data_IF_754974522824
#
_entry.id   IF_754974522824
#
_cell.length_a   1.000
_cell.length_b   1.000
_cell.length_c   1.000
_cell.angle_alpha   90.00
_cell.angle_beta   90.00
_cell.angle_gamma   90.00
#
_symmetry.space_group_name_H-M   'P 1'
#
loop_
_entity.id
_entity.type
_entity.pdbx_description
1 polymer ?
#
# COMPACT_ATOMS: atom_id res chain seq x y z
N UNK A 1 -8.55 11.05 26.31
CA UNK A 1 -7.60 10.05 26.04
C UNK A 1 -6.18 10.78 25.85
N UNK A 2 -6.65 11.88 25.27
CA UNK A 2 -5.57 12.51 24.30
C UNK A 2 -3.84 12.96 25.05
N UNK A 3 -4.52 13.66 26.33
CA UNK A 3 -3.50 14.09 27.34
C UNK A 3 -2.50 13.33 27.51
N UNK A 4 -2.85 11.91 27.87
CA UNK A 4 -1.38 11.34 27.92
C UNK A 4 -0.77 10.63 26.78
N UNK A 5 -1.72 10.30 25.61
CA UNK A 5 -0.81 9.78 24.39
C UNK A 5 -0.04 11.14 24.05
N UNK A 6 -0.62 12.49 24.31
CA UNK A 6 0.59 13.61 23.55
C UNK A 6 1.66 13.51 24.69
N UNK A 7 1.63 14.13 25.97
CA UNK A 7 2.50 13.53 26.72
C UNK A 7 3.23 12.48 26.25
N UNK A 8 2.84 11.40 26.06
CA UNK A 8 4.35 10.22 25.52
C UNK A 8 4.31 10.76 24.29
N UNK A 9 3.81 11.24 23.35
CA UNK A 9 4.45 11.63 22.48
C UNK A 9 5.47 12.49 22.38
N UNK A 10 5.27 14.22 23.25
CA UNK A 10 6.10 15.23 23.92
C UNK A 10 7.37 14.30 24.33
N UNK A 11 7.53 13.43 24.88
CA UNK A 11 8.15 12.43 26.02
C UNK A 11 9.50 12.13 25.02
N UNK A 12 9.04 11.53 23.81
CA UNK A 12 9.82 10.97 23.50
C UNK A 12 9.99 11.45 21.36
N UNK A 13 9.73 12.93 21.90
CA UNK A 13 10.14 13.16 20.46
C UNK A 13 9.36 13.23 19.35
N UNK A 14 8.19 12.58 19.20
CA UNK A 14 7.48 12.09 18.26
C UNK A 14 6.33 13.33 17.98
N UNK A 15 6.91 13.92 16.23
CA UNK A 15 5.49 14.73 16.31
C UNK A 15 5.01 14.04 14.85
N UNK A 16 3.86 14.02 15.05
CA UNK A 16 2.43 13.46 14.45
C UNK A 16 1.75 14.76 13.18
N UNK A 17 1.31 13.99 12.04
CA UNK A 17 0.92 15.15 11.27
C UNK A 17 -0.39 16.06 12.05
N UNK A 18 -0.02 17.06 12.14
CA UNK A 18 -0.89 18.17 12.55
C UNK A 18 -2.43 18.37 11.60
N UNK A 19 -3.71 18.45 12.96
CA UNK A 19 -5.15 18.60 12.36
C UNK A 19 -5.40 17.15 12.21
N UNK A 20 -5.01 16.25 12.33
CA UNK A 20 -5.23 14.72 12.31
C UNK A 20 -5.83 14.03 13.76
N UNK A 21 -6.43 13.38 13.71
CA UNK A 21 -6.77 12.59 14.98
C UNK A 21 -5.71 11.55 14.65
N UNK A 22 -5.33 10.56 15.82
CA UNK A 22 -4.47 9.70 16.08
C UNK A 22 -4.42 8.59 14.96
N UNK A 23 -5.62 8.51 14.76
CA UNK A 23 -5.96 7.09 13.80
C UNK A 23 -5.72 5.65 14.26
N UNK A 24 -5.78 5.76 15.82
CA UNK A 24 -5.06 3.99 16.01
C UNK A 24 -5.56 2.88 15.81
N UNK A 25 -6.98 2.76 15.58
CA UNK A 25 -7.95 1.92 14.61
C UNK A 25 -7.15 1.28 13.30
N UNK A 26 -6.51 2.37 12.43
CA UNK A 26 -5.93 1.71 11.34
C UNK A 26 -4.81 0.95 11.20
N UNK A 27 -3.93 0.63 12.91
CA UNK A 27 -2.84 -0.20 12.65
C UNK A 27 -3.70 -1.68 13.30
N UNK A 28 -5.07 -2.12 12.62
CA UNK A 28 -5.81 -3.13 12.86
C UNK A 28 -6.04 -3.40 11.75
N UNK A 29 -6.07 -2.65 10.30
CA UNK A 29 -6.09 -3.08 9.31
C UNK A 29 -5.76 -3.93 8.36
N UNK A 30 -3.96 -3.96 8.26
CA UNK A 30 -3.42 -4.67 7.61
C UNK A 30 -3.65 -6.22 8.46
N UNK A 31 -2.96 -6.48 9.55
CA UNK A 31 -2.98 -7.89 10.19
C UNK A 31 -4.07 -8.74 10.35
N UNK A 32 -5.34 -7.78 9.72
CA UNK A 32 -6.58 -8.12 9.78
C UNK A 32 -7.38 -8.56 8.47
N UNK A 33 -7.04 -7.97 7.56
CA UNK A 33 -7.29 -7.56 6.08
C UNK A 33 -6.37 -9.41 5.85
N UNK A 34 -5.17 -9.73 6.13
CA UNK A 34 -3.98 -10.50 5.87
C UNK A 34 -4.94 -11.91 6.56
N UNK A 35 -5.17 -12.20 7.80
CA UNK A 35 -5.54 -13.12 8.60
C UNK A 35 -7.24 -13.47 8.25
N UNK A 36 -7.82 -12.56 8.25
CA UNK A 36 -9.59 -13.01 6.93
C UNK A 36 -9.31 -13.57 5.88
N UNK A 37 -8.68 -13.40 5.18
CA UNK A 37 -8.09 -13.59 3.23
C UNK A 37 -7.76 -14.63 3.76
N UNK A 38 -6.81 -15.04 5.02
CA UNK A 38 -6.14 -16.85 5.17
C UNK A 38 -7.03 -17.12 5.56
N UNK A 39 -8.34 -16.92 6.01
CA UNK A 39 -9.26 -17.85 6.91
C UNK A 39 -9.92 -18.62 5.42
N UNK A 40 -10.39 -17.43 4.76
CA UNK A 40 -11.16 -17.78 3.67
C UNK A 40 -10.50 -18.41 2.59
N UNK A 41 -9.30 -18.49 2.34
CA UNK A 41 -8.82 -19.21 1.12
C UNK A 41 -7.23 -20.24 1.64
N UNK A 42 -8.38 -20.82 2.83
CA UNK A 42 -7.45 -22.10 3.56
C UNK A 42 -6.71 -22.82 2.06
N UNK A 43 -7.29 -23.72 1.24
CA UNK A 43 -6.95 -24.83 0.50
C UNK A 43 -5.98 -24.06 -0.75
N UNK A 44 -6.08 -22.47 -1.23
CA UNK A 44 -5.23 -22.22 -2.16
C UNK A 44 -4.36 -21.26 -1.41
N UNK A 45 -4.20 -21.45 0.00
CA UNK A 45 -3.23 -20.17 0.43
C UNK A 45 -1.65 -21.39 0.44
N UNK A 46 -0.73 -20.64 -0.51
CA UNK A 46 0.78 -20.97 -0.33
C UNK A 46 1.39 -21.19 1.40
N UNK A 47 2.39 -21.53 1.17
CA UNK A 47 2.89 -21.76 2.63
C UNK A 47 4.13 -20.87 3.07
N UNK A 48 4.22 -19.44 2.57
CA UNK A 48 4.90 -18.26 2.38
C UNK A 48 3.64 -17.45 3.28
N UNK A 49 2.38 -17.51 2.52
CA UNK A 49 1.06 -16.82 2.78
C UNK A 49 1.22 -17.80 4.30
N UNK A 50 0.58 -18.46 4.63
CA UNK A 50 0.57 -19.49 6.11
C UNK A 50 1.13 -18.55 6.72
N UNK A 51 2.20 -18.85 6.53
CA UNK A 51 3.42 -17.70 7.73
C UNK A 51 3.01 -16.66 7.86
N UNK A 52 3.16 -15.88 7.10
CA UNK A 52 2.62 -14.28 7.03
C UNK A 52 1.16 -14.37 7.91
N UNK A 53 0.32 -15.11 7.65
CA UNK A 53 -1.06 -15.16 8.50
C UNK A 53 -0.95 -15.31 9.85
N UNK A 54 -0.18 -16.57 10.38
CA UNK A 54 0.02 -16.50 11.99
C UNK A 54 1.02 -14.77 12.30
N UNK A 55 2.12 -14.93 11.33
CA UNK A 55 2.69 -13.19 11.77
C UNK A 55 1.86 -12.02 12.01
N UNK A 56 0.62 -12.12 11.40
CA UNK A 56 -0.38 -11.23 10.97
C UNK A 56 -1.24 -10.90 12.70
N UNK A 57 -1.27 -12.07 13.13
CA UNK A 57 -1.62 -12.12 14.86
C UNK A 57 -0.82 -12.04 15.47
N UNK A 58 0.49 -12.05 15.17
CA UNK A 58 1.43 -11.46 16.56
C UNK A 58 1.60 -10.47 16.39
N UNK A 59 1.04 -9.41 15.04
CA UNK A 59 1.47 -8.11 14.76
C UNK A 59 0.10 -7.52 15.36
N UNK A 60 -0.88 -8.09 15.50
CA UNK A 60 -2.13 -7.65 15.66
C UNK A 60 -2.14 -7.49 17.45
N UNK A 61 -1.71 -8.38 18.12
CA UNK A 61 -0.95 -8.70 19.74
C UNK A 61 -0.11 -7.04 19.82
N UNK A 62 1.01 -6.96 19.32
CA UNK A 62 2.44 -6.04 19.40
C UNK A 62 1.80 -4.60 19.48
N UNK A 63 0.80 -4.58 18.29
CA UNK A 63 0.18 -3.16 17.95
C UNK A 63 -0.32 -2.86 19.66
N UNK A 64 -1.66 -3.73 19.71
CA UNK A 64 -2.65 -3.63 20.46
C UNK A 64 -1.96 -3.25 21.88
N UNK A 65 -0.21 -4.04 22.72
CA UNK A 65 0.07 -4.08 23.49
C UNK A 65 0.98 -2.12 23.57
N UNK A 66 1.58 -2.14 21.88
CA UNK A 66 2.47 -0.68 21.78
C UNK A 66 1.25 0.14 22.29
N UNK A 67 -0.05 -0.29 21.63
CA UNK A 67 -0.53 1.31 22.09
C UNK A 67 -1.14 1.39 23.57
N UNK A 68 -1.77 0.53 23.75
CA UNK A 68 -2.10 0.15 25.55
C UNK A 68 -0.08 1.09 26.48
N UNK A 69 1.03 0.87 25.78
CA UNK A 69 1.90 1.46 26.24
C UNK A 69 1.79 3.16 26.14
N UNK A 70 1.86 3.42 24.67
CA UNK A 70 1.84 4.71 24.01
C UNK A 70 0.51 5.84 24.96
N UNK A 71 -0.70 4.78 25.49
CA UNK A 71 -1.87 5.50 26.15
C UNK A 71 -1.57 5.46 27.92
N UNK A 72 -0.06 5.42 28.26
CA UNK A 72 0.66 5.41 29.01
C UNK A 72 -0.19 4.11 30.82
N UNK A 73 -1.26 3.26 30.04
CA UNK A 73 -1.65 2.65 30.64
C UNK A 73 -1.08 0.97 30.99
N UNK A 74 -0.02 1.02 30.50
CA UNK A 74 1.32 -0.34 30.93
C UNK A 74 2.43 0.52 30.94
N UNK A 75 3.03 0.11 32.18
CA UNK A 75 4.60 0.11 32.21
C UNK A 75 5.35 -0.15 31.06
N UNK A 76 7.22 0.98 30.89
CA UNK A 76 7.52 0.35 29.61
C UNK A 76 7.76 -1.42 29.72
N UNK A 77 8.82 -1.93 30.66
CA UNK A 77 8.92 -2.92 31.39
C UNK A 77 7.17 -3.93 30.99
N UNK A 78 6.38 -3.85 31.55
CA UNK A 78 4.84 -4.20 31.25
C UNK A 78 4.80 -4.75 29.93
N UNK A 79 5.10 -3.67 29.67
CA UNK A 79 4.99 -3.92 28.05
C UNK A 79 6.30 -4.79 27.21
N UNK A 80 7.59 -4.85 27.24
CA UNK A 80 8.60 -5.71 26.87
C UNK A 80 8.16 -7.08 27.26
N UNK A 81 7.43 -7.69 28.74
CA UNK A 81 7.36 -8.83 29.20
C UNK A 81 6.58 -9.07 28.36
N UNK A 82 5.07 -8.50 28.10
CA UNK A 82 3.43 -8.94 26.87
C UNK A 82 4.00 -9.29 25.85
N UNK A 83 5.14 -8.14 25.43
CA UNK A 83 5.91 -8.84 24.00
C UNK A 83 6.88 -9.59 23.97
N UNK A 84 7.31 -10.39 24.69
CA UNK A 84 7.92 -11.28 24.86
C UNK A 84 7.00 -12.72 25.02
N UNK A 85 6.00 -12.80 25.50
CA UNK A 85 4.64 -13.56 25.47
C UNK A 85 4.32 -14.16 24.42
N UNK A 86 4.10 -12.48 23.56
CA UNK A 86 3.65 -12.48 22.19
C UNK A 86 4.59 -13.58 21.26
N UNK A 87 6.21 -13.26 21.63
CA UNK A 87 6.93 -14.45 21.00
C UNK A 87 6.90 -15.16 20.96
N UNK A 88 6.87 -15.77 22.48
CA UNK A 88 7.02 -17.19 22.53
C UNK A 88 5.93 -17.73 22.44
N UNK A 89 4.49 -17.64 22.53
CA UNK A 89 3.46 -18.35 21.51
C UNK A 89 3.43 -18.27 20.34
N UNK A 90 3.93 -17.07 19.33
CA UNK A 90 3.76 -17.60 18.05
C UNK A 90 4.92 -18.39 17.61
N UNK A 91 6.44 -18.21 18.07
CA UNK A 91 7.04 -19.04 18.13
C UNK A 91 6.69 -21.07 18.36
N UNK A 92 5.75 -20.78 19.74
CA UNK A 92 5.34 -22.11 19.84
C UNK A 92 4.59 -22.53 18.17
N UNK A 93 3.53 -21.35 18.13
CA UNK A 93 2.33 -21.55 16.54
C UNK A 93 3.12 -22.53 15.20
N UNK A 94 4.35 -21.59 15.44
CA UNK A 94 5.20 -21.65 13.90
C UNK A 94 5.81 -23.45 14.03
N UNK A 95 6.42 -23.85 15.74
CA UNK A 95 7.19 -24.80 15.78
C UNK A 95 6.33 -26.04 15.77
N UNK A 96 5.34 -25.89 16.66
CA UNK A 96 4.06 -27.34 16.77
C UNK A 96 3.15 -27.38 15.04
N UNK A 97 2.49 -26.07 15.32
CA UNK A 97 1.73 -26.42 13.47
C UNK A 97 2.70 -26.54 12.22
N UNK A 98 3.15 -24.95 11.85
CA UNK A 98 3.90 -25.21 10.65
C UNK A 98 5.20 -25.80 10.66
N UNK A 99 5.10 -26.49 11.84
CA UNK A 99 6.85 -27.64 11.96
C UNK A 99 7.90 -27.00 11.32
N UNK A 100 7.99 -25.69 11.90
CA UNK A 100 9.28 -25.11 11.34
C UNK A 100 10.30 -25.02 12.50
N UNK A 101 11.26 -24.62 12.57
CA UNK A 101 12.75 -25.18 13.16
C UNK A 101 12.69 -24.24 14.31
N UNK A 102 12.94 -24.38 15.81
CA UNK A 102 12.93 -23.62 16.90
C UNK A 102 13.51 -22.15 16.77
N UNK A 103 14.51 -22.48 16.18
CA UNK A 103 15.42 -21.11 16.49
C UNK A 103 14.71 -20.58 14.88
N UNK A 104 14.91 -20.51 13.75
CA UNK A 104 13.80 -19.82 13.09
C UNK A 104 12.43 -19.16 13.71
N UNK A 105 11.77 -19.94 14.36
CA UNK A 105 10.53 -19.42 14.87
C UNK A 105 10.69 -18.36 15.99
N UNK A 106 11.64 -18.72 17.21
CA UNK A 106 11.65 -17.97 17.75
C UNK A 106 12.59 -16.22 16.95
N UNK A 107 13.74 -16.59 15.87
CA UNK A 107 14.21 -15.15 15.41
C UNK A 107 13.27 -14.48 14.77
N UNK A 108 12.37 -15.12 13.95
CA UNK A 108 11.36 -14.27 13.23
C UNK A 108 10.48 -13.65 13.94
N UNK A 109 9.43 -14.19 15.16
CA UNK A 109 8.82 -14.15 16.22
C UNK A 109 9.34 -12.63 16.76
N UNK A 110 10.53 -12.69 17.32
CA UNK A 110 11.05 -11.54 17.75
C UNK A 110 11.28 -10.18 16.57
N UNK A 111 12.00 -10.74 15.68
CA UNK A 111 11.80 -9.40 14.52
C UNK A 111 10.61 -8.60 14.26
N UNK A 112 9.68 -9.67 13.52
CA UNK A 112 8.08 -9.45 13.67
C UNK A 112 7.36 -8.09 15.47
N UNK A 113 7.68 -8.43 15.84
CA UNK A 113 7.63 -8.39 17.68
C UNK A 113 7.78 -6.68 17.65
N UNK A 114 9.25 -7.11 17.95
CA UNK A 114 10.32 -6.19 18.04
C UNK A 114 10.55 -4.75 17.34
N UNK A 115 11.29 -5.14 15.94
CA UNK A 115 10.98 -4.55 14.64
C UNK A 115 9.89 -3.54 14.29
N UNK A 116 8.59 -4.47 14.54
CA UNK A 116 7.08 -3.17 14.55
C UNK A 116 7.64 -2.61 15.21
N UNK A 117 7.60 -2.49 16.31
CA UNK A 117 7.69 -0.90 17.63
C UNK A 117 9.07 -0.08 17.11
N UNK A 118 10.29 -0.66 16.70
CA UNK A 118 11.31 -0.03 16.54
C UNK A 118 10.81 0.97 15.22
N UNK A 119 10.37 0.18 14.51
CA UNK A 119 10.33 0.53 12.68
C UNK A 119 9.03 1.94 12.77
N UNK A 120 7.92 1.86 13.64
CA UNK A 120 6.99 2.47 13.50
C UNK A 120 7.73 4.00 14.58
N UNK A 121 8.62 3.84 15.50
CA UNK A 121 8.94 5.11 16.31
C UNK A 121 9.93 5.47 15.19
N UNK A 122 10.89 4.68 14.17
CA UNK A 122 11.76 5.16 13.57
C UNK A 122 11.23 6.33 12.07
N UNK A 123 10.06 5.46 11.96
CA UNK A 123 9.24 6.08 10.83
C UNK A 123 8.71 7.58 11.05
N UNK A 124 8.19 7.78 12.25
CA UNK A 124 7.61 9.00 12.93
C UNK A 124 8.79 10.08 13.37
N UNK A 125 9.88 9.89 13.81
CA UNK A 125 10.98 10.09 14.26
C UNK A 125 12.12 10.90 12.70
N UNK A 126 12.18 10.24 11.37
CA UNK A 126 12.25 10.56 10.38
C UNK A 126 11.43 11.34 9.71
N UNK A 127 10.56 11.52 9.29
CA UNK A 127 9.51 12.00 8.91
C UNK A 127 8.69 12.74 9.77
N UNK A 128 9.54 13.65 10.43
CA UNK A 128 7.86 14.41 11.63
C UNK A 128 6.88 14.87 10.81
N UNK A 129 5.78 14.85 11.36
CA UNK A 129 4.33 15.54 10.54
C UNK A 129 3.79 14.87 9.62
N UNK A 130 4.58 13.84 9.13
CA UNK A 130 4.21 12.99 7.53
C UNK A 130 2.96 12.82 8.05
N UNK A 131 3.05 11.53 9.02
CA UNK A 131 1.91 10.24 9.86
C UNK A 131 1.13 10.85 10.70
N UNK A 132 -0.21 10.35 10.23
CA UNK A 132 -0.62 10.21 11.47
C UNK A 132 -0.20 8.86 12.39
N UNK A 133 -0.34 8.88 13.34
CA UNK A 133 0.10 7.62 14.63
C UNK A 133 -0.29 6.47 13.93
N UNK A 134 -1.86 5.89 13.16
CA UNK A 134 -2.20 5.18 12.64
C UNK A 134 -1.44 4.34 11.35
N UNK A 135 -1.38 5.33 10.37
CA UNK A 135 -0.75 5.72 9.31
C UNK A 135 0.71 5.15 9.53
N UNK A 136 1.18 5.68 10.76
CA UNK A 136 2.87 5.56 10.79
C UNK A 136 2.60 3.53 11.05
N UNK A 137 1.59 3.05 12.10
CA UNK A 137 1.17 1.89 12.28
C UNK A 137 1.58 1.04 10.63
N UNK A 138 0.82 1.47 10.46
CA UNK A 138 0.33 0.51 8.68
C UNK A 138 1.77 0.59 8.27
N UNK A 139 1.92 1.92 8.11
CA UNK A 139 3.55 1.88 7.25
C UNK A 139 4.72 0.55 7.21
N UNK A 140 4.74 0.27 8.98
CA UNK A 140 5.22 0.08 9.68
C UNK A 140 5.11 -1.47 9.68
N UNK A 141 3.94 -1.75 9.88
CA UNK A 141 3.18 -3.21 9.58
C UNK A 141 3.93 -3.59 8.12
N UNK A 142 3.74 -3.34 6.78
CA UNK A 142 3.86 -3.00 5.56
C UNK A 142 5.18 -3.70 5.10
N UNK A 143 6.41 -2.54 6.30
CA UNK A 143 7.82 -2.86 6.42
C UNK A 143 7.76 -4.00 6.64
N UNK A 144 7.52 -4.43 7.41
CA UNK A 144 7.99 -6.20 8.76
C UNK A 144 7.43 -6.83 7.53
N UNK A 145 6.12 -6.81 6.99
CA UNK A 145 5.77 -7.79 5.85
C UNK A 145 6.19 -7.98 5.20
N UNK A 146 6.94 -6.92 4.39
CA UNK A 146 7.79 -6.90 3.17
C UNK A 146 9.19 -8.02 3.50
N UNK A 147 9.71 -7.15 4.57
CA UNK A 147 11.04 -7.48 4.97
C UNK A 147 11.08 -9.07 5.53
N UNK A 148 9.76 -9.64 6.32
CA UNK A 148 9.63 -10.93 6.00
C UNK A 148 9.69 -11.60 4.72
N UNK A 149 8.87 -11.81 4.16
CA UNK A 149 8.18 -12.20 2.70
C UNK A 149 9.73 -12.45 2.01
N UNK A 150 10.37 -11.41 1.98
CA UNK A 150 11.58 -11.42 1.19
C UNK A 150 12.37 -11.89 1.58
N UNK A 151 12.77 -12.39 2.55
CA UNK A 151 13.58 -13.27 3.00
C UNK A 151 13.31 -14.38 3.11
N UNK A 152 11.87 -14.88 3.06
CA UNK A 152 11.39 -16.29 2.93
C UNK A 152 11.29 -16.88 1.43
N UNK A 153 10.70 -15.52 1.03
CA UNK A 153 10.59 -15.96 -0.54
C UNK A 153 12.30 -16.46 -1.40
N UNK A 154 13.31 -15.60 -0.82
CA UNK A 154 14.36 -15.69 -1.28
C UNK A 154 15.53 -16.83 -1.08
N UNK A 155 14.94 -17.39 0.02
CA UNK A 155 15.53 -18.95 0.88
C UNK A 155 14.29 -19.71 -0.31
N UNK A 156 12.99 -19.44 -0.26
CA UNK A 156 12.46 -20.90 -1.04
C UNK A 156 12.85 -20.81 -2.62
N UNK A 157 13.01 -19.67 -3.24
CA UNK A 157 13.47 -19.61 -4.73
C UNK A 157 15.11 -20.39 -4.71
N UNK A 158 15.91 -20.39 -3.77
CA UNK A 158 16.67 -21.48 -4.00
C UNK A 158 16.74 -22.90 -4.42
N UNK A 159 15.51 -23.25 -3.35
CA UNK A 159 14.93 -24.88 -3.40
C UNK A 159 13.96 -25.38 -4.71
N UNK A 160 13.69 -24.12 -5.35
CA UNK A 160 12.09 -24.46 -6.53
C UNK A 160 13.04 -24.31 -7.57
N UNK A 161 12.95 -25.47 -8.79
CA UNK A 161 13.13 -25.52 -10.21
C UNK A 161 11.62 -25.15 -10.70
N UNK A 162 10.95 -24.95 -10.63
CA UNK A 162 9.25 -24.69 -11.44
C UNK A 162 8.85 -23.34 -10.64
N UNK A 163 8.75 -22.44 -11.49
CA UNK A 163 8.40 -21.17 -10.99
C UNK A 163 7.12 -20.36 -11.83
N UNK A 164 6.15 -20.34 -10.78
CA UNK A 164 4.96 -19.72 -11.50
C UNK A 164 5.18 -18.30 -11.69
N UNK A 165 4.62 -17.96 -13.11
CA UNK A 165 4.80 -16.60 -13.51
C UNK A 165 4.99 -15.13 -12.14
N UNK A 166 3.80 -15.37 -11.14
CA UNK A 166 3.14 -14.56 -10.32
C UNK A 166 4.67 -14.80 -9.10
N UNK A 167 5.47 -15.84 -9.15
CA UNK A 167 6.14 -15.70 -8.20
C UNK A 167 7.47 -15.38 -8.48
N UNK A 168 7.76 -14.93 -9.89
CA UNK A 168 8.48 -13.94 -10.60
C UNK A 168 8.20 -12.63 -10.62
N UNK A 169 7.07 -12.56 -10.68
CA UNK A 169 6.87 -10.79 -10.19
C UNK A 169 7.22 -10.55 -9.18
N UNK A 170 6.69 -11.55 -8.06
CA UNK A 170 7.11 -11.28 -6.81
C UNK A 170 8.54 -11.36 -6.56
N UNK A 171 8.98 -12.04 -7.12
CA UNK A 171 10.35 -11.74 -6.63
C UNK A 171 11.15 -10.54 -7.13
N UNK A 172 10.58 -9.72 -8.73
CA UNK A 172 11.35 -8.44 -9.26
C UNK A 172 10.78 -7.47 -8.55
N UNK A 173 9.87 -7.71 -7.94
CA UNK A 173 9.44 -6.31 -6.68
C UNK A 173 9.77 -6.40 -5.82
N UNK A 174 10.22 -7.76 -5.04
CA UNK A 174 10.82 -7.90 -3.99
C UNK A 174 12.54 -7.06 -3.85
N UNK A 175 13.16 -7.39 -5.04
CA UNK A 175 14.68 -7.15 -5.47
C UNK A 175 14.54 -5.95 -4.79
N UNK A 176 13.65 -5.14 -6.39
CA UNK A 176 14.03 -4.08 -6.75
C UNK A 176 13.61 -3.15 -5.68
N UNK A 177 12.39 -3.20 -4.99
CA UNK A 177 12.16 -2.43 -3.90
C UNK A 177 12.93 -2.22 -2.21
N UNK A 178 13.58 -3.72 -2.49
CA UNK A 178 14.55 -3.78 -1.17
C UNK A 178 16.20 -2.97 -1.68
N UNK A 179 16.62 -3.37 -3.12
CA UNK A 179 17.65 -2.35 -3.24
C UNK A 179 17.23 -1.01 -3.50
N UNK A 180 16.41 -0.35 -3.61
CA UNK A 180 15.67 1.11 -3.93
C UNK A 180 15.80 1.23 -2.17
N UNK A 181 15.40 0.85 -1.16
CA UNK A 181 15.11 1.06 0.38
C UNK A 181 17.17 1.00 0.67
N UNK A 182 18.05 0.39 0.14
CA UNK A 182 19.38 0.47 0.33
C UNK A 182 19.85 1.87 -0.13
N UNK A 183 19.47 1.88 -1.35
CA UNK A 183 19.85 3.20 -2.02
C UNK A 183 19.36 4.58 -1.31
N UNK A 184 17.99 4.40 -0.65
CA UNK A 184 17.74 5.53 0.01
C UNK A 184 18.20 5.53 1.21
N UNK A 185 18.45 4.79 1.92
CA UNK A 185 19.41 4.75 3.40
C UNK A 185 20.41 5.00 2.68
N UNK A 186 21.32 4.99 2.11
CA UNK A 186 22.93 5.43 1.56
C UNK A 186 22.88 6.18 1.50
N UNK A 187 21.33 7.06 0.49
CA UNK A 187 21.55 8.85 -0.04
C UNK A 187 21.26 9.52 1.85
N UNK A 188 20.48 9.00 2.57
CA UNK A 188 20.00 9.48 3.48
C UNK A 188 21.69 10.13 4.27
N UNK A 189 22.38 8.89 4.44
CA UNK A 189 23.44 8.63 5.54
C UNK A 189 24.45 9.47 4.69
N UNK A 190 24.63 9.49 3.56
CA UNK A 190 25.74 10.34 2.42
C UNK A 190 25.31 11.64 2.03
N UNK A 191 24.01 12.23 2.38
CA UNK A 191 23.19 13.16 1.68
C UNK A 191 24.34 14.40 1.55
N UNK A 192 25.47 14.54 2.29
CA UNK A 192 26.69 15.49 2.42
C UNK A 192 27.00 16.12 0.69
N UNK A 193 27.39 14.05 -0.12
CA UNK A 193 27.86 14.53 -0.83
C UNK A 193 27.12 14.07 -1.99
N UNK A 194 26.31 13.17 -1.99
CA UNK A 194 24.89 12.50 -2.99
C UNK A 194 23.38 13.81 -2.88
N UNK A 195 23.53 15.30 -2.71
CA UNK A 195 22.85 16.23 -2.84
C UNK A 195 23.75 16.99 -4.25
N UNK A 196 24.94 16.48 -4.93
CA UNK A 196 25.56 17.02 -5.95
C UNK A 196 24.92 15.54 -7.15
N UNK A 197 24.43 16.61 -8.21
CA UNK A 197 23.84 16.39 -9.32
C UNK A 197 24.72 14.83 -10.05
N UNK A 198 26.17 15.24 -9.95
CA UNK A 198 26.93 14.03 -10.56
C UNK A 198 27.40 12.67 -9.96
N UNK A 199 27.84 13.11 -8.77
CA UNK A 199 28.08 12.10 -7.69
C UNK A 199 26.45 11.34 -7.49
N UNK A 200 25.52 11.74 -7.92
CA UNK A 200 24.14 11.28 -7.24
C UNK A 200 23.71 10.50 -8.52
N UNK A 201 24.07 10.52 -9.36
CA UNK A 201 23.88 9.61 -10.88
C UNK A 201 24.47 8.57 -10.76
N UNK A 202 26.07 9.23 -10.77
CA UNK A 202 27.08 8.10 -10.82
C UNK A 202 26.82 7.04 -9.73
N UNK A 203 26.47 6.88 -8.64
CA UNK A 203 26.13 6.15 -7.48
C UNK A 203 24.68 5.80 -7.69
N UNK A 204 23.67 6.25 -8.65
CA UNK A 204 22.34 5.73 -9.06
C UNK A 204 22.67 4.72 -9.70
N UNK A 205 23.77 4.74 -10.55
CA UNK A 205 23.26 4.09 -11.94
C UNK A 205 24.27 3.02 -11.19
N UNK A 206 25.37 2.74 -10.46
CA UNK A 206 26.29 1.69 -9.67
C UNK A 206 25.44 1.05 -8.98
N UNK A 207 24.36 1.55 -8.16
CA UNK A 207 23.89 0.99 -7.26
C UNK A 207 22.85 0.02 -7.87
N UNK A 208 22.51 0.27 -8.89
CA UNK A 208 20.75 -0.25 -9.82
C UNK A 208 21.37 -1.35 -10.17
N UNK A 209 22.81 -1.60 -10.66
CA UNK A 209 23.51 -2.62 -11.12
C UNK A 209 23.50 -3.36 -10.07
N UNK A 210 24.22 -3.33 -9.12
CA UNK A 210 25.13 -3.85 -8.15
C UNK A 210 23.76 -4.17 -6.87
N UNK A 211 23.13 -3.58 -6.80
CA UNK A 211 21.97 -3.98 -5.90
C UNK A 211 20.16 -4.77 -6.58
N UNK A 212 20.20 -3.85 -7.98
CA UNK A 212 19.03 -4.43 -8.66
C UNK A 212 19.27 -5.91 -9.97
N UNK A 213 19.85 -5.43 -10.56
CA UNK A 213 20.13 -5.96 -12.04
C UNK A 213 20.94 -6.95 -11.82
N UNK A 214 21.85 -6.77 -10.83
CA UNK A 214 22.71 -8.00 -10.91
C UNK A 214 21.81 -9.45 -9.83
N UNK A 215 21.86 -9.28 -8.46
CA UNK A 215 20.77 -9.69 -7.83
C UNK A 215 19.98 -10.75 -8.59
N UNK A 216 18.91 -9.67 -8.95
CA UNK A 216 17.79 -10.46 -10.29
C UNK A 216 18.51 -11.38 -11.51
N UNK A 217 19.40 -11.02 -12.05
CA UNK A 217 19.90 -11.95 -12.54
C UNK A 217 20.59 -13.31 -12.20
N UNK A 218 21.35 -13.01 -11.35
CA UNK A 218 21.99 -14.17 -10.56
C UNK A 218 20.32 -15.15 -9.82
N UNK A 219 19.32 -14.14 -9.42
CA UNK A 219 17.79 -15.51 -8.45
C UNK A 219 17.72 -16.15 -10.24
N UNK A 220 17.06 -14.94 -10.88
CA UNK A 220 15.52 -15.83 -11.93
C UNK A 220 16.60 -16.68 -13.04
N UNK A 221 18.01 -16.75 -13.20
CA UNK A 221 18.96 -17.40 -13.33
C UNK A 221 18.80 -17.02 -15.52
N UNK A 222 18.16 -15.96 -15.65
CA UNK A 222 18.32 -15.50 -17.11
C UNK A 222 18.35 -13.87 -16.57
N UNK A 223 18.24 -13.12 -17.87
CA UNK A 223 18.02 -11.60 -17.87
C UNK A 223 16.84 -10.64 -17.72
N UNK A 224 16.91 -10.21 -16.76
CA UNK A 224 15.47 -9.65 -16.20
C UNK A 224 14.88 -8.91 -17.07
N UNK A 225 15.70 -8.07 -17.71
CA UNK A 225 15.12 -6.78 -18.98
C UNK A 225 14.56 -7.91 -19.91
N UNK A 226 15.11 -9.25 -20.40
CA UNK A 226 14.39 -9.40 -21.62
C UNK A 226 13.02 -10.37 -21.21
N UNK A 227 13.01 -10.58 -19.90
CA UNK A 227 12.02 -10.87 -19.54
C UNK A 227 10.95 -10.01 -18.89
N UNK A 228 10.91 -9.06 -18.87
CA UNK A 228 10.05 -7.66 -18.68
C UNK A 228 9.41 -7.23 -19.79
N UNK A 229 10.99 -7.42 -20.84
CA UNK A 229 10.07 -6.93 -22.08
C UNK A 229 9.28 -8.23 -23.20
N UNK A 230 9.56 -9.51 -22.47
CA UNK A 230 8.79 -10.84 -23.18
C UNK A 230 7.26 -10.92 -22.57
N UNK A 231 7.28 -10.07 -21.21
CA UNK A 231 5.73 -10.43 -20.28
C UNK A 231 4.93 -8.86 -21.04
N UNK A 232 5.70 -7.14 -21.75
CA UNK A 232 5.10 -6.95 -22.46
C UNK A 232 4.54 -7.25 -23.51
N UNK A 233 5.33 -8.16 -24.37
CA UNK A 233 4.74 -8.32 -25.92
C UNK A 233 4.02 -9.97 -25.38
N UNK A 234 3.78 -10.12 -24.44
CA UNK A 234 2.99 -11.86 -24.24
C UNK A 234 2.02 -11.96 -25.10
N UNK A 235 0.81 -11.31 -25.27
CA UNK A 235 -0.12 -11.41 -26.50
C UNK A 235 -0.84 -9.99 -26.51
N UNK A 236 -1.48 -10.22 -27.49
CA UNK A 236 -2.36 -8.93 -28.24
C UNK A 236 -3.03 -8.44 -27.10
N UNK A 237 -3.68 -8.44 -26.55
CA UNK A 237 -4.48 -7.50 -25.21
C UNK A 237 -3.46 -6.97 -24.26
N UNK A 238 -2.39 -7.36 -23.98
CA UNK A 238 -1.56 -7.26 -23.25
C UNK A 238 -1.23 -6.22 -23.81
N UNK A 239 -0.24 -6.20 -24.94
CA UNK A 239 0.26 -5.41 -26.05
C UNK A 239 -0.82 -3.56 -26.14
N UNK A 240 -1.77 -3.78 -26.55
CA UNK A 240 -2.73 -2.78 -26.45
C UNK A 240 -3.12 -2.27 -24.63
N UNK A 241 -3.25 -2.94 -23.61
CA UNK A 241 -3.44 -2.19 -22.40
C UNK A 241 -1.84 -1.51 -22.09
N UNK A 242 -0.82 -1.80 -22.74
CA UNK A 242 0.60 -1.27 -22.40
C UNK A 242 0.23 -0.08 -23.62
N UNK A 243 0.10 -0.03 -24.38
CA UNK A 243 -0.14 1.65 -25.28
C UNK A 243 -1.56 2.36 -24.54
N UNK A 244 -2.41 1.96 -24.07
CA UNK A 244 -2.98 2.19 -23.79
C UNK A 244 -2.87 3.09 -22.16
N UNK A 245 -2.07 2.98 -21.31
CA UNK A 245 -1.25 3.11 -20.29
C UNK A 245 -0.44 3.78 -20.40
N UNK A 246 0.51 3.82 -21.65
CA UNK A 246 1.56 5.19 -22.03
C UNK A 246 0.83 6.30 -22.46
N UNK A 247 -0.76 5.94 -23.27
CA UNK A 247 -1.32 7.59 -23.22
C UNK A 247 -2.19 8.13 -22.27
N UNK A 248 -2.30 7.06 -21.23
CA UNK A 248 -2.52 7.77 -19.43
C UNK A 248 -1.74 7.97 -19.10
N UNK A 249 -0.25 8.17 -19.49
CA UNK A 249 0.84 8.59 -18.63
C UNK A 249 0.90 9.98 -19.36
N UNK A 250 0.70 9.89 -20.44
CA UNK A 250 1.00 11.61 -21.47
C UNK A 250 -0.33 12.25 -21.00
N UNK A 251 -1.57 11.71 -20.64
CA UNK A 251 -2.88 12.64 -20.05
C UNK A 251 -2.11 13.19 -18.40
N UNK A 252 -1.62 12.29 -17.65
CA UNK A 252 -1.42 12.39 -16.35
C UNK A 252 0.13 14.08 -16.31
N UNK A 253 1.05 13.59 -17.10
CA UNK A 253 1.84 14.32 -17.39
C UNK A 253 1.64 15.77 -18.06
N UNK A 254 1.05 15.98 -19.25
CA UNK A 254 0.24 17.42 -19.35
C UNK A 254 -0.95 17.39 -18.44
N UNK A 255 -1.86 17.09 -17.39
CA UNK A 255 -2.73 17.89 -16.56
C UNK A 255 -1.28 18.30 -15.52
N UNK A 256 -0.25 17.69 -14.84
CA UNK A 256 0.48 18.40 -14.37
C UNK A 256 0.97 19.51 -14.59
N UNK A 257 1.90 19.39 -15.51
CA UNK A 257 2.51 20.15 -16.20
C UNK A 257 1.53 21.53 -16.44
N UNK A 258 0.42 21.59 -16.87
CA UNK A 258 -0.42 22.36 -16.99
C UNK A 258 -0.51 23.35 -15.81
N UNK A 259 -0.88 22.25 -14.74
CA UNK A 259 -1.33 22.67 -13.25
C UNK A 259 0.05 23.65 -12.63
N UNK A 260 1.17 23.05 -12.99
CA UNK A 260 2.19 23.82 -12.69
C UNK A 260 2.86 24.97 -13.61
N UNK A 261 2.31 25.36 -14.93
CA UNK A 261 2.03 26.47 -15.75
C UNK A 261 1.45 27.20 -14.75
N UNK A 262 0.29 26.94 -14.55
CA UNK A 262 -1.01 27.85 -13.86
C UNK A 262 0.01 28.40 -12.55
N UNK A 263 0.58 27.78 -11.98
CA UNK A 263 1.18 28.43 -10.86
C UNK A 263 0.13 28.40 -9.05
N UNK A 264 -1.21 27.68 -9.55
CA UNK A 264 -2.38 28.21 -8.77
C UNK A 264 -2.45 26.63 -8.06
N UNK A 265 -2.98 26.40 -6.78
CA UNK A 265 -3.12 25.67 -6.12
C UNK A 265 -3.78 24.27 -7.05
N UNK A 266 -4.07 23.16 -6.83
CA UNK A 266 -4.84 21.97 -7.61
C UNK A 266 -6.36 22.23 -6.92
N UNK A 267 -7.22 22.52 -7.42
CA UNK A 267 -8.59 22.09 -6.70
C UNK A 267 -8.87 21.10 -6.01
N UNK A 268 -9.49 20.11 -5.92
CA UNK A 268 -9.95 19.20 -5.06
C UNK A 268 -10.34 18.16 -6.36
N UNK A 269 -11.29 18.85 -7.33
CA UNK A 269 -11.68 18.04 -8.86
C UNK A 269 -10.37 17.59 -9.72
N UNK A 270 -9.19 18.92 -9.44
CA UNK A 270 -8.04 18.16 -10.06
C UNK A 270 -7.61 17.31 -9.16
N UNK A 271 -7.61 17.23 -8.25
CA UNK A 271 -7.22 16.58 -7.57
C UNK A 271 -7.34 14.94 -7.84
N UNK A 272 -8.56 14.84 -7.96
CA UNK A 272 -9.54 13.60 -8.55
C UNK A 272 -9.47 13.02 -10.13
N UNK A 273 -8.65 13.99 -10.51
CA UNK A 273 -8.77 13.38 -12.27
C UNK A 273 -7.77 12.33 -12.20
N UNK A 274 -6.38 12.55 -10.81
CA UNK A 274 -5.84 11.13 -10.50
C UNK A 274 -5.96 9.76 -10.46
N UNK A 275 -7.57 9.81 -9.29
CA UNK A 275 -8.22 8.78 -9.38
C UNK A 275 -9.30 8.24 -10.39
N UNK A 276 -9.41 9.19 -11.31
CA UNK A 276 -10.24 8.48 -12.77
C UNK A 276 -9.09 7.79 -13.53
N UNK A 277 -7.93 8.47 -14.02
CA UNK A 277 -6.84 7.92 -14.61
C UNK A 277 -6.29 6.63 -13.60
N UNK A 278 -6.38 5.95 -12.12
CA UNK A 278 -6.08 4.86 -11.80
C UNK A 278 -7.14 4.30 -12.33
N UNK A 279 -8.43 4.48 -12.07
CA UNK A 279 -9.39 3.38 -12.49
C UNK A 279 -9.32 3.10 -14.30
N UNK A 280 -8.67 4.37 -14.72
CA UNK A 280 -8.68 4.02 -16.15
C UNK A 280 -7.53 2.61 -16.47
N UNK A 281 -6.24 3.08 -15.49
CA UNK A 281 -5.13 1.93 -15.51
C UNK A 281 -5.43 0.81 -15.19
N UNK A 282 -6.04 0.52 -13.97
CA UNK A 282 -6.22 -0.38 -13.06
C UNK A 282 -7.17 -1.44 -13.66
N UNK A 283 -8.27 -1.21 -14.24
CA UNK A 283 -9.64 -1.70 -14.64
C UNK A 283 -9.14 -2.65 -15.56
N UNK A 284 -8.39 -1.65 -17.13
CA UNK A 284 -8.05 -3.02 -17.93
C UNK A 284 -7.07 -3.97 -17.86
N UNK A 285 -6.26 -3.80 -16.83
CA UNK A 285 -4.89 -4.27 -16.16
C UNK A 285 -5.48 -5.32 -14.90
N UNK A 286 -6.41 -5.58 -14.78
CA UNK A 286 -6.82 -6.56 -13.86
C UNK A 286 -7.84 -7.40 -14.70
N UNK A 287 -8.38 -6.68 -16.02
CA UNK A 287 -9.17 -7.86 -16.69
C UNK A 287 -8.21 -8.43 -17.53
N UNK A 288 -7.18 -8.03 -18.17
CA UNK A 288 -7.00 -8.22 -19.07
C UNK A 288 -5.30 -9.08 -19.40
N UNK A 289 -4.22 -7.76 -18.22
CA UNK A 289 -3.18 -8.64 -17.86
C UNK A 289 -2.71 -8.51 -16.49
N UNK A 290 -3.42 -9.36 -15.63
CA UNK A 290 -3.75 -8.85 -14.29
C UNK A 290 -2.17 -9.38 -13.60
N UNK A 291 -1.21 -10.11 -13.72
CA UNK A 291 0.47 -10.61 -13.90
C UNK A 291 0.91 -9.16 -14.17
N UNK A 292 0.81 -8.49 -15.08
CA UNK A 292 1.49 -7.42 -15.68
C UNK A 292 1.57 -6.12 -15.03
N UNK A 293 0.08 -6.14 -14.46
CA UNK A 293 -0.40 -4.99 -13.32
C UNK A 293 0.26 -5.00 -12.10
N UNK A 294 -0.05 -6.26 -11.84
CA UNK A 294 0.83 -6.39 -10.46
C UNK A 294 2.07 -6.30 -10.26
N UNK A 295 3.25 -6.69 -11.18
CA UNK A 295 4.46 -6.35 -11.50
C UNK A 295 4.71 -4.98 -11.72
N UNK A 296 3.70 -4.20 -12.65
CA UNK A 296 3.78 -2.66 -12.74
C UNK A 296 3.63 -2.01 -11.47
N UNK A 297 2.23 -2.23 -10.83
CA UNK A 297 2.03 -1.84 -8.96
C UNK A 297 3.26 -1.54 -8.67
N UNK A 298 4.14 -2.71 -8.27
CA UNK A 298 5.38 -2.69 -7.22
C UNK A 298 6.63 -1.62 -7.91
N UNK A 299 7.15 -1.61 -9.51
CA UNK A 299 7.57 -0.89 -10.14
C UNK A 299 6.92 0.59 -9.79
N UNK A 300 5.96 1.11 -10.44
CA UNK A 300 5.42 2.46 -10.20
C UNK A 300 5.69 2.76 -8.71
N UNK A 301 5.84 1.76 -7.39
CA UNK A 301 5.68 2.58 -6.02
C UNK A 301 6.94 2.74 -6.20
N UNK A 302 7.90 1.91 -6.84
CA UNK A 302 9.93 1.74 -7.16
C UNK A 302 9.94 3.71 -7.31
N UNK A 303 9.56 3.04 -8.29
CA UNK A 303 9.01 5.39 -8.98
C UNK A 303 9.18 6.12 -8.29
N UNK A 304 8.00 6.05 -7.74
CA UNK A 304 7.25 6.65 -6.81
C UNK A 304 8.62 6.99 -5.75
N UNK A 305 9.37 6.40 -5.35
CA UNK A 305 9.85 6.62 -4.08
C UNK A 305 11.03 7.20 -4.73
N UNK A 306 11.92 6.71 -5.69
CA UNK A 306 12.95 7.30 -6.49
C UNK A 306 12.78 8.63 -6.97
N UNK A 307 11.36 9.06 -7.43
CA UNK A 307 11.36 10.54 -7.73
C UNK A 307 11.37 11.36 -6.78
N UNK A 308 10.42 10.95 -4.78
CA UNK A 308 10.54 11.51 -3.80
C UNK A 308 12.21 11.47 -3.75
N UNK A 309 12.94 10.77 -3.56
CA UNK A 309 13.72 10.82 -3.55
C UNK A 309 15.04 11.58 -3.92
N UNK A 310 14.96 11.80 -5.36
CA UNK A 310 14.93 12.86 -6.37
C UNK A 310 14.89 14.29 -6.07
N UNK A 311 13.42 14.93 -5.60
CA UNK A 311 12.58 15.73 -5.22
C UNK A 311 13.71 16.31 -3.64
N UNK A 312 13.48 15.62 -2.54
CA UNK A 312 14.15 15.77 -1.45
C UNK A 312 15.68 15.93 -1.50
N UNK A 313 16.08 15.75 -2.27
CA UNK A 313 17.86 15.93 -2.29
C UNK A 313 17.68 16.92 -3.45
N UNK A 314 17.46 17.68 -4.12
CA UNK A 314 16.73 18.30 -4.94
C UNK A 314 17.94 18.44 -6.58
N UNK A 315 17.89 17.44 -6.62
CA UNK A 315 19.09 16.55 -8.27
C UNK A 315 18.56 17.12 -9.22
N UNK A 316 19.09 18.37 -9.92
CA UNK A 316 18.65 18.38 -11.60
C UNK A 316 18.70 17.17 -12.58
N UNK A 317 17.67 17.49 -13.44
CA UNK A 317 17.40 18.59 -13.58
C UNK A 317 15.35 18.47 -12.77
N UNK A 318 15.21 16.99 -12.90
CA UNK A 318 14.01 16.68 -12.50
C UNK A 318 13.43 17.60 -10.66
N UNK A 319 14.41 17.36 -9.64
CA UNK A 319 14.17 17.60 -8.38
C UNK A 319 13.24 19.27 -8.30
N UNK A 320 13.97 20.30 -9.06
CA UNK A 320 13.05 21.57 -8.98
C UNK A 320 11.61 21.04 -9.64
N UNK A 321 11.13 20.37 -10.50
CA UNK A 321 10.01 20.07 -11.27
C UNK A 321 9.01 19.82 -10.21
N UNK A 322 9.54 17.91 -9.59
CA UNK A 322 9.07 17.78 -8.85
C UNK A 322 8.57 18.59 -7.73
N UNK A 323 9.65 19.26 -6.95
CA UNK A 323 9.40 20.50 -6.02
C UNK A 323 8.23 21.27 -5.95
N UNK A 324 8.09 21.81 -7.73
CA UNK A 324 6.85 22.73 -8.00
C UNK A 324 5.52 21.90 -8.19
N UNK A 325 5.62 21.03 -8.77
CA UNK A 325 4.59 19.83 -8.88
C UNK A 325 4.12 19.64 -7.50
N UNK A 326 5.18 19.44 -6.53
CA UNK A 326 4.27 18.87 -5.09
C UNK A 326 3.83 20.23 -4.48
N UNK A 327 4.34 21.39 -4.82
CA UNK A 327 3.85 22.89 -4.40
C UNK A 327 2.20 23.22 -4.56
N UNK A 328 2.10 22.65 -5.86
CA UNK A 328 0.81 23.14 -6.62
C UNK A 328 -0.01 21.72 -6.02
N UNK A 329 0.10 20.58 -5.42
CA UNK A 329 -0.65 19.56 -5.55
C UNK A 329 -0.94 19.09 -3.88
N UNK A 330 0.06 19.77 -2.98
CA UNK A 330 0.05 19.26 -1.46
C UNK A 330 -1.28 19.93 -1.07
N UNK A 331 -1.66 19.49 -0.12
CA UNK A 331 -2.49 19.95 0.63
C UNK A 331 -2.85 19.57 2.35
N UNK A 332 -3.71 19.50 2.81
CA UNK A 332 -3.47 19.35 4.26
C UNK A 332 -3.34 18.24 5.26
N UNK A 333 -3.00 16.59 3.60
CA UNK A 333 -2.20 15.68 4.13
C UNK A 333 -1.10 15.60 3.34
N UNK A 334 -0.61 16.29 3.15
CA UNK A 334 1.31 16.46 2.62
C UNK A 334 1.41 17.26 3.60
N UNK A 335 1.11 17.78 4.98
CA UNK A 335 2.16 18.87 5.27
C UNK A 335 3.70 18.85 5.72
N UNK A 336 3.89 17.06 5.60
CA UNK A 336 5.31 16.89 6.02
C UNK A 336 6.62 16.72 5.27
N UNK A 337 7.47 16.33 4.92
CA UNK A 337 8.43 16.34 3.94
C UNK A 337 8.57 15.19 3.39
N UNK A 338 7.73 14.35 3.26
CA UNK A 338 7.00 13.07 2.30
C UNK A 338 5.55 13.70 1.47
N UNK A 339 5.73 13.13 0.34
CA UNK A 339 4.27 13.39 -0.96
C UNK A 339 3.27 11.80 -0.43
N UNK A 340 2.73 12.10 0.51
CA UNK A 340 2.06 10.47 0.99
C UNK A 340 0.62 10.50 -0.01
N UNK A 341 0.03 11.73 -0.12
CA UNK A 341 -1.61 11.50 -1.36
C UNK A 341 -1.02 10.23 -2.29
N UNK A 342 -0.09 10.77 -3.38
CA UNK A 342 -0.01 10.05 -4.18
C UNK A 342 0.56 8.58 -4.33
N UNK A 343 1.54 8.31 -3.29
CA UNK A 343 1.93 7.04 -2.84
C UNK A 343 0.33 6.35 -1.91
N UNK A 344 0.00 6.53 -1.53
CA UNK A 344 -1.52 6.05 -0.64
C UNK A 344 -2.57 6.21 -2.51
N UNK A 345 -3.07 6.80 -3.03
CA UNK A 345 -3.69 6.40 -3.78
C UNK A 345 -2.99 5.16 -4.88
N UNK A 346 -1.51 4.68 -4.89
CA UNK A 346 -1.06 4.05 -5.59
C UNK A 346 -1.35 2.72 -4.56
N UNK A 347 -0.90 2.64 -3.86
CA UNK A 347 -1.06 1.77 -2.52
C UNK A 347 -2.54 1.49 -2.46
N UNK A 348 -3.73 2.32 -1.94
CA UNK A 348 -4.97 1.99 -1.94
C UNK A 348 -5.27 1.02 -3.39
N UNK A 349 -4.71 1.33 -4.24
CA UNK A 349 -5.60 1.00 -5.88
C UNK A 349 -4.87 -0.58 -5.75
N UNK A 350 -3.59 -0.53 -5.64
CA UNK A 350 -2.51 -1.89 -5.10
C UNK A 350 -2.68 -2.92 -4.06
N UNK A 351 -2.83 -2.61 -3.02
CA UNK A 351 -3.20 -3.21 -1.89
C UNK A 351 -3.82 -4.45 -1.61
N UNK A 352 -5.11 -4.59 -2.25
CA UNK A 352 -5.85 -6.13 -2.62
C UNK A 352 -5.07 -7.31 -3.45
N UNK A 353 -4.04 -5.69 -4.52
CA UNK A 353 -3.49 -7.05 -5.36
C UNK A 353 -2.56 -7.58 -4.58
N UNK A 354 -1.11 -6.91 -3.49
CA UNK A 354 -0.33 -7.30 -2.72
C UNK A 354 -0.77 -8.25 -1.84
N UNK A 355 -2.15 -7.87 -0.99
CA UNK A 355 -2.22 -8.96 0.59
C UNK A 355 -2.92 -10.13 -0.31
N UNK A 356 -3.20 -10.43 -1.33
CA UNK A 356 -4.36 -11.24 -1.90
C UNK A 356 -3.24 -12.72 -2.18
N UNK A 357 -3.60 -13.85 -1.59
CA UNK A 357 -3.08 -15.33 -1.33
C UNK A 357 -2.19 -15.48 -3.31
N UNK A 358 -3.05 -15.52 -3.69
CA UNK A 358 -3.26 -15.65 -5.26
C UNK A 358 -4.02 -14.55 -6.36
N UNK A 359 -4.14 -13.41 -6.41
CA UNK A 359 -4.24 -12.27 -6.87
C UNK A 359 -4.86 -12.43 -8.43
N UNK A 360 -3.89 -13.65 -9.36
CA UNK A 360 -3.94 -13.58 -10.62
C UNK A 360 -4.12 -15.26 -11.54
N UNK A 361 -4.11 -16.13 -10.48
CA UNK A 361 -4.47 -17.06 -11.19
C UNK A 361 -6.11 -17.70 -11.03
N UNK A 362 -6.71 -17.39 -11.77
CA UNK A 362 -8.03 -16.86 -11.92
C UNK A 362 -9.04 -17.36 -13.17
N UNK A 363 -8.09 -18.26 -13.82
CA UNK A 363 -8.78 -18.98 -15.33
C UNK A 363 -9.52 -20.58 -15.09
N UNK A 364 -8.80 -21.13 -13.67
CA UNK A 364 -9.11 -22.81 -14.08
C UNK A 364 -10.18 -23.19 -12.63
N UNK A 365 -10.36 -21.75 -11.24
CA UNK A 365 -11.31 -21.99 -10.34
C UNK A 365 -12.52 -21.37 -10.56
N UNK A 366 -13.48 -22.64 -10.25
CA UNK A 366 -15.19 -22.56 -10.76
C UNK A 366 -15.66 -20.78 -9.58
N UNK A 367 -14.72 -19.82 -9.30
CA UNK A 367 -15.21 -19.30 -8.31
C UNK A 367 -14.16 -18.07 -8.37
N UNK A 368 -14.56 -16.90 -9.39
CA UNK A 368 -13.92 -15.51 -10.34
C UNK A 368 -14.64 -14.60 -9.56
N UNK A 369 -14.05 -14.25 -8.27
CA UNK A 369 -14.49 -13.28 -7.84
C UNK A 369 -13.86 -11.84 -7.74
N UNK A 370 -13.46 -10.97 -8.81
CA UNK A 370 -12.54 -10.01 -8.85
C UNK A 370 -13.09 -9.04 -7.96
N UNK A 371 -13.86 -9.01 -7.26
CA UNK A 371 -14.82 -7.74 -6.45
C UNK A 371 -13.45 -7.67 -5.49
N UNK A 372 -13.14 -7.89 -4.39
CA UNK A 372 -12.29 -8.13 -3.71
C UNK A 372 -10.72 -7.39 -3.80
N UNK A 373 -10.45 -7.52 -5.21
CA UNK A 373 -9.32 -6.91 -6.05
C UNK A 373 -9.65 -5.89 -6.64
N UNK A 374 -10.92 -5.38 -6.83
CA UNK A 374 -11.33 -3.79 -7.29
C UNK A 374 -11.71 -2.82 -6.04
N UNK A 375 -11.52 -3.53 -4.99
CA UNK A 375 -11.61 -2.58 -3.54
C UNK A 375 -11.39 -1.10 -3.84
N UNK A 376 -10.05 -1.12 -3.99
CA UNK A 376 -9.32 0.16 -4.02
C UNK A 376 -10.16 1.07 -5.30
N UNK A 377 -10.26 0.61 -6.22
CA UNK A 377 -11.01 1.05 -8.37
C UNK A 377 -12.15 1.35 -7.05
N UNK A 378 -13.21 0.77 -6.57
CA UNK A 378 -14.77 1.21 -6.70
C UNK A 378 -14.64 2.50 -5.09
N UNK A 379 -13.59 2.09 -4.41
CA UNK A 379 -13.90 3.28 -2.78
C UNK A 379 -13.44 4.64 -3.44
N UNK A 380 -11.70 4.25 -3.85
CA UNK A 380 -11.03 5.47 -4.05
C UNK A 380 -11.42 6.34 -5.18
N UNK A 381 -11.15 5.15 -6.19
CA UNK A 381 -11.77 5.58 -7.72
C UNK A 381 -13.20 5.91 -8.30
N UNK A 382 -14.25 5.37 -7.96
CA UNK A 382 -15.49 5.36 -8.38
C UNK A 382 -16.09 6.20 -7.23
N UNK A 383 -16.37 5.83 -6.11
CA UNK A 383 -17.12 6.28 -4.81
C UNK A 383 -16.62 7.75 -4.60
N UNK A 384 -15.35 7.31 -4.10
CA UNK A 384 -14.46 9.35 -3.62
C UNK A 384 -14.87 10.31 -4.90
N UNK A 385 -14.09 9.90 -5.74
CA UNK A 385 -14.55 10.70 -7.30
C UNK A 385 -16.19 11.15 -7.56
N UNK A 386 -16.47 10.33 -7.45
CA UNK A 386 -18.19 10.77 -7.67
C UNK A 386 -18.66 11.44 -6.84
N UNK A 387 -18.40 10.98 -4.51
CA UNK A 387 -18.59 12.28 -3.79
C UNK A 387 -18.12 13.62 -4.02
N UNK A 388 -16.70 13.88 -4.33
CA UNK A 388 -16.16 14.56 -4.39
C UNK A 388 -17.02 15.85 -5.38
N UNK A 389 -17.35 15.13 -6.63
CA UNK A 389 -17.96 15.41 -7.87
C UNK A 389 -19.19 16.12 -7.61
N UNK A 390 -20.42 15.33 -6.93
CA UNK A 390 -21.57 15.37 -7.07
C UNK A 390 -21.80 16.02 -5.75
N UNK A 391 -20.91 15.91 -4.60
CA UNK A 391 -21.20 16.66 -3.46
C UNK A 391 -20.84 18.29 -3.31
N UNK A 392 -19.64 18.10 -4.35
CA UNK A 392 -19.45 19.86 -4.85
C UNK A 392 -20.52 20.26 -5.15
N UNK A 393 -20.61 20.20 -6.43
CA UNK A 393 -21.72 20.58 -7.42
C UNK A 393 -23.15 20.85 -7.00
N UNK A 394 -23.69 19.72 -5.67
CA UNK A 394 -25.37 19.91 -5.43
C UNK A 394 -24.96 19.42 -3.87
N UNK A 395 -24.08 19.48 -2.75
CA UNK A 395 -24.27 19.37 -1.57
C UNK A 395 -24.80 20.36 -1.12
N UNK A 396 -25.41 20.08 -0.21
CA UNK A 396 -26.40 21.39 0.97
C UNK A 396 -25.94 20.90 2.29
N UNK A 397 -26.35 19.40 2.50
CA UNK A 397 -26.43 19.03 3.86
C UNK A 397 -25.00 18.36 4.48
N UNK A 398 -24.54 18.80 5.28
CA UNK A 398 -23.26 18.62 5.59
C UNK A 398 -23.65 17.28 6.74
N UNK A 399 -22.97 16.54 6.58
CA UNK A 399 -22.31 15.44 8.33
C UNK A 399 -21.99 16.24 9.10
N UNK A 400 -22.45 15.79 10.31
CA UNK A 400 -21.98 16.69 11.47
C UNK A 400 -20.22 16.42 11.84
N UNK A 401 -19.82 17.55 12.30
CA UNK A 401 -18.67 17.59 12.20
C UNK A 401 -17.43 16.88 11.56
N UNK A 402 -18.07 17.23 9.88
CA UNK A 402 -17.40 16.84 8.32
C UNK A 402 -17.88 17.97 7.35
N UNK A 403 -16.96 18.34 6.68
CA UNK A 403 -17.10 19.20 5.77
C UNK A 403 -17.77 18.33 4.33
N UNK A 404 -17.79 17.15 4.28
CA UNK A 404 -18.41 16.29 3.51
C UNK A 404 -20.09 16.23 3.66
N UNK A 405 -20.57 15.97 2.37
CA UNK A 405 -21.79 16.29 2.31
C UNK A 405 -22.70 14.88 2.19
N UNK A 406 -23.78 15.20 2.62
CA UNK A 406 -24.80 13.70 2.33
C UNK A 406 -25.06 13.07 1.17
N UNK A 407 -24.95 14.16 0.12
CA UNK A 407 -25.66 14.33 -1.13
C UNK A 407 -24.43 13.41 -1.90
N UNK A 408 -23.21 13.74 -1.42
CA UNK A 408 -22.37 13.10 -2.17
C UNK A 408 -21.76 11.41 -1.21
N UNK A 409 -22.45 11.39 -0.56
CA UNK A 409 -22.11 10.13 0.29
C UNK A 409 -23.31 9.50 -0.44
N UNK A 410 -24.13 9.89 -0.71
CA UNK A 410 -25.60 8.70 -1.85
C UNK A 410 -24.55 8.95 -3.10
N UNK A 411 -23.69 9.78 -4.07
CA UNK A 411 -23.05 9.71 -5.32
C UNK A 411 -22.53 8.60 -5.12
N UNK A 412 -21.83 8.68 -3.92
CA UNK A 412 -20.66 7.66 -3.33
C UNK A 412 -21.44 6.08 -3.77
N UNK A 413 -22.31 5.91 -2.75
CA UNK A 413 -23.06 4.86 -2.40
C UNK A 413 -23.16 4.10 -4.45
N UNK A 414 -24.36 4.96 -4.98
CA UNK A 414 -24.87 4.77 -6.29
C UNK A 414 -23.88 4.80 -7.50
N UNK A 415 -22.85 5.14 -7.66
CA UNK A 415 -21.73 5.19 -8.17
C UNK A 415 -20.73 3.61 -8.26
N UNK A 416 -20.62 3.34 -6.99
CA UNK A 416 -20.25 1.85 -6.51
C UNK A 416 -21.03 0.98 -7.11
N UNK A 417 -21.96 0.95 -6.51
CA UNK A 417 -23.66 -0.35 -6.75
C UNK A 417 -23.61 -0.29 -8.70
N UNK A 418 -23.39 0.89 -9.32
CA UNK A 418 -23.83 0.86 -10.28
C UNK A 418 -22.49 0.20 -11.28
N UNK A 419 -21.24 0.49 -10.32
CA UNK A 419 -20.03 -0.16 -11.01
C UNK A 419 -19.92 -1.99 -10.87
N UNK A 420 -20.37 -1.91 -9.64
CA UNK A 420 -20.76 -3.62 -9.61
C UNK A 420 -21.83 -4.26 -10.30
N UNK A 421 -22.80 -3.97 -10.67
CA UNK A 421 -23.78 -4.26 -11.13
C UNK A 421 -23.37 -4.06 -12.61
N UNK A 422 -22.91 -3.28 -13.36
CA UNK A 422 -21.91 -3.69 -14.68
C UNK A 422 -20.98 -4.36 -14.44
N UNK A 423 -20.25 -5.15 -13.52
CA UNK A 423 -19.29 -6.07 -13.84
C UNK A 423 -20.05 -7.42 -13.43
N UNK A 424 -21.21 -7.83 -13.29
CA UNK A 424 -22.31 -8.57 -12.99
C UNK A 424 -22.81 -8.63 -14.69
N UNK A 425 -22.98 -7.74 -15.26
CA UNK A 425 -23.38 -7.88 -16.83
C UNK A 425 -22.54 -8.08 -17.51
N UNK A 426 -20.82 -8.41 -17.83
CA UNK A 426 -20.28 -8.15 -18.15
C UNK A 426 -19.30 -10.11 -18.02
N UNK A 427 -19.79 -10.62 -17.08
CA UNK A 427 -19.46 -12.10 -16.49
C UNK A 427 -18.40 -11.76 -15.35
N UNK A 428 -17.89 -10.56 -15.02
CA UNK A 428 -16.69 -10.47 -14.21
C UNK A 428 -17.17 -10.72 -12.70
N UNK A 429 -18.26 -10.76 -12.25
CA UNK A 429 -19.09 -11.28 -10.81
C UNK A 429 -19.94 -11.89 -10.82
N UNK A 430 -19.99 -13.27 -10.71
CA UNK A 430 -21.45 -14.38 -10.08
C UNK A 430 -22.07 -13.63 -8.87
N UNK A 431 -22.89 -13.25 -8.67
CA UNK A 431 -23.30 -12.89 -6.95
C UNK A 431 -24.64 -14.48 -6.60
N UNK A 432 -24.33 -14.90 -4.97
CA UNK A 432 -24.97 -15.23 -4.26
C UNK A 432 -25.94 -14.09 -3.72
N UNK A 433 -26.84 -14.57 -3.01
CA UNK A 433 -27.89 -13.45 -2.26
C UNK A 433 -27.13 -12.95 -1.01
N UNK A 434 -25.70 -13.83 -0.55
CA UNK A 434 -24.87 -13.66 0.59
C UNK A 434 -23.77 -12.56 0.22
N UNK A 435 -23.77 -12.75 -0.84
CA UNK A 435 -22.65 -12.01 -1.58
C UNK A 435 -22.86 -9.98 -1.58
N UNK A 436 -24.77 -10.58 -2.65
CA UNK A 436 -25.07 -8.99 -2.82
C UNK A 436 -25.30 -8.19 -1.19
N UNK A 437 -25.84 -9.04 -0.41
CA UNK A 437 -25.70 -8.38 1.06
C UNK A 437 -24.84 -7.60 1.28
N UNK A 438 -23.09 -8.74 1.63
CA UNK A 438 -21.68 -8.22 1.73
C UNK A 438 -21.57 -7.15 1.16
N UNK A 439 -21.54 -6.91 -0.29
CA UNK A 439 -21.12 -6.06 -1.13
C UNK A 439 -21.78 -4.76 -0.87
N UNK A 440 -23.50 -4.90 -0.55
CA UNK A 440 -24.36 -3.55 0.17
C UNK A 440 -23.56 -3.03 0.99
N UNK A 441 -23.57 -3.98 2.05
CA UNK A 441 -23.30 -3.48 3.12
C UNK A 441 -21.88 -2.53 3.01
N UNK A 442 -20.83 -3.41 2.36
CA UNK A 442 -19.53 -3.07 2.26
C UNK A 442 -19.11 -1.29 1.57
N UNK A 443 -20.23 -1.41 0.97
CA UNK A 443 -20.46 0.09 0.23
C UNK A 443 -20.85 0.91 1.22
N UNK A 444 -21.70 0.81 1.62
CA UNK A 444 -22.41 1.64 2.85
C UNK A 444 -21.67 1.69 4.21
N UNK A 445 -20.67 0.80 4.50
CA UNK A 445 -20.13 0.86 5.55
C UNK A 445 -18.82 1.82 5.56
N UNK A 446 -18.06 1.72 4.20
CA UNK A 446 -16.93 2.66 3.73
C UNK A 446 -17.79 3.87 3.47
N UNK A 447 -18.54 4.11 2.36
CA UNK A 447 -19.46 5.47 2.20
C UNK A 447 -19.39 5.97 3.50
N UNK A 448 -20.05 5.86 4.98
CA UNK A 448 -19.84 6.47 6.28
C UNK A 448 -18.71 6.33 6.61
N UNK A 449 -17.93 5.55 6.72
CA UNK A 449 -16.21 5.85 7.25
C UNK A 449 -15.89 6.88 6.55
N UNK A 450 -15.72 7.06 5.22
CA UNK A 450 -15.11 8.09 4.21
C UNK A 450 -16.06 9.87 4.67
N UNK A 451 -17.52 9.40 5.30
CA UNK A 451 -18.18 10.66 5.56
C UNK A 451 -17.61 10.98 7.01
N UNK A 452 -17.52 10.19 7.51
CA UNK A 452 -16.91 10.68 9.13
C UNK A 452 -15.31 11.21 9.61
N UNK A 453 -14.38 9.71 8.93
CA UNK A 453 -13.22 9.85 8.94
C UNK A 453 -12.63 11.31 8.34
N UNK A 454 -11.19 11.60 9.11
CA UNK A 454 -10.26 12.58 8.79
C UNK A 454 -9.30 12.10 8.41
N UNK A 455 -9.15 10.48 8.53
CA UNK A 455 -7.46 10.23 7.77
C UNK A 455 -7.56 10.01 6.27
N UNK A 456 -6.40 9.59 6.22
CA UNK A 456 -5.99 9.72 4.33
C UNK A 456 -7.25 8.56 3.98
N UNK A 457 -8.35 8.66 3.07
CA UNK A 457 -9.27 8.11 2.69
C UNK A 457 -8.70 7.07 1.58
N UNK A 458 -7.75 7.53 0.64
CA UNK A 458 -6.80 6.50 -0.16
C UNK A 458 -6.39 5.27 0.68
N UNK A 459 -5.81 5.77 1.93
CA UNK A 459 -5.26 4.38 2.81
C UNK A 459 -6.45 3.59 3.15
N UNK A 460 -7.66 4.20 3.92
CA UNK A 460 -8.23 3.49 4.37
C UNK A 460 -9.64 2.36 3.99
N UNK A 461 -9.77 3.16 2.67
CA UNK A 461 -11.06 2.68 2.03
C UNK A 461 -10.66 1.22 1.90
N UNK A 462 -9.75 1.19 0.71
CA UNK A 462 -9.46 0.53 0.58
C UNK A 462 -9.82 -1.15 1.60
N UNK A 463 -8.38 -1.16 2.33
CA UNK A 463 -8.79 -2.06 3.60
C UNK A 463 -10.11 -2.40 4.02
N UNK A 464 -10.61 -1.62 4.10
CA UNK A 464 -11.81 -1.93 4.83
C UNK A 464 -12.80 -2.54 4.05
N UNK A 465 -12.71 -2.68 2.89
CA UNK A 465 -13.78 -2.79 1.65
C UNK A 465 -13.26 -4.26 1.70
N UNK A 466 -11.84 -4.67 0.91
CA UNK A 466 -11.33 -5.69 1.07
C UNK A 466 -11.63 -7.00 1.88
N UNK A 467 -11.59 -6.68 3.04
CA UNK A 467 -11.68 -7.22 4.43
C UNK A 467 -13.17 -7.41 4.30
N UNK A 468 -14.39 -7.09 3.81
CA UNK A 468 -15.44 -6.93 3.87
C UNK A 468 -16.11 -7.58 2.75
N UNK A 469 -15.11 -7.99 1.20
CA UNK A 469 -15.74 -8.27 0.37
C UNK A 469 -15.08 -9.90 -0.12
N UNK A 470 -13.45 -9.79 0.42
CA UNK A 470 -12.95 -11.37 0.71
C UNK A 470 -13.45 -12.09 1.47
#
# INVERSE_FOLDING_TARGET
>A
MDKKFHTFLTANNLQTRPGAQHGLWLAFLLPLAISVSYYRNLEVSSEIYRLNAVLSVNLLLSVMITIIETLQKLSSLASKICLLVVVAATATILTVILLKGLLFSLLISFFVTFGFKKSLFTIIKLFPRSFSFGEACVCAEGLIFFMVSFYINIIAHKQSQNERLGSISTTVIQIGLFGLGLICLTSYYFKGILCRTIPFYIFIILSLFILIILPLHVVLQRSPILWIINLFTADRNTVYVFFYWILCCIVATLIVRNQIEDGNKASTIVRKTFHVLAVAVYLPGLLYCCNLLYLASGVVLGIFVGLELLRILKIEPLGPILQDGFHVYSDEKDVGSIALTPIYLLVGCSLPLWIHPDPCDVVDSAGFNLLPLTSGLLTIGIGDAAASAMGKKFGKHKWPGSQKTFEGTIACILSQLIMVFIFNRIGYAAFTPVQIGRIIFGIIFCSYVEAVTDQIDNLVLPFIMYIILI
#
